data_IF_864935489896
#
_entry.id   IF_864935489896
#
_cell.length_a   1.000
_cell.length_b   1.000
_cell.length_c   1.000
_cell.angle_alpha   90.00
_cell.angle_beta   90.00
_cell.angle_gamma   90.00
#
_symmetry.space_group_name_H-M   'P 1'
#
loop_
_entity.id
_entity.type
_entity.pdbx_description
1 polymer ?
#
# COMPACT_ATOMS: atom_id res chain seq x y z
N UNK A 1 15.68 31.66 0.53
CA UNK A 1 14.89 31.60 -1.12
C UNK A 1 13.76 30.47 -0.59
N UNK A 2 12.29 30.54 -0.43
CA UNK A 2 11.66 29.82 0.15
C UNK A 2 11.05 29.04 -1.45
N UNK A 3 11.33 27.79 -1.38
CA UNK A 3 11.09 26.54 -2.31
C UNK A 3 9.77 26.87 -2.36
N UNK A 4 9.29 27.20 -3.77
CA UNK A 4 8.40 27.33 -4.90
C UNK A 4 7.96 25.60 -4.93
N UNK A 5 6.72 24.88 -4.23
CA UNK A 5 5.76 23.97 -4.36
C UNK A 5 4.43 23.92 -5.37
N UNK A 6 4.43 23.66 -6.27
CA UNK A 6 3.53 23.54 -7.48
C UNK A 6 3.04 22.06 -7.62
N UNK A 7 1.49 22.29 -7.13
CA UNK A 7 0.88 21.05 -6.98
C UNK A 7 0.08 20.66 -8.43
N UNK A 8 0.49 19.81 -8.94
CA UNK A 8 -0.37 19.19 -10.31
C UNK A 8 -1.74 19.03 -11.05
N UNK A 9 -2.32 18.23 -9.75
CA UNK A 9 -3.78 18.03 -9.33
C UNK A 9 -3.96 18.86 -8.34
N UNK A 10 -5.34 19.57 -9.18
CA UNK A 10 -6.37 20.02 -8.80
C UNK A 10 -7.31 18.67 -7.48
N UNK A 11 -7.66 19.49 -6.00
CA UNK A 11 -8.50 19.21 -5.36
C UNK A 11 -9.27 18.21 -5.64
N UNK A 12 -10.18 18.61 -6.85
CA UNK A 12 -11.25 18.44 -7.56
C UNK A 12 -11.23 17.01 -8.92
N UNK A 13 -9.78 16.89 -9.06
CA UNK A 13 -9.83 16.27 -10.16
C UNK A 13 -9.35 14.93 -9.71
N UNK A 14 -10.05 13.58 -10.23
CA UNK A 14 -9.37 12.35 -10.01
C UNK A 14 -7.94 12.31 -10.70
N UNK A 15 -7.34 11.68 -10.15
CA UNK A 15 -6.16 11.47 -10.42
C UNK A 15 -5.58 10.09 -11.43
N UNK A 16 -6.53 9.59 -11.64
CA UNK A 16 -6.62 8.15 -12.73
C UNK A 16 -6.95 8.80 -13.78
N UNK A 17 -7.88 10.25 -13.80
CA UNK A 17 -8.45 10.56 -15.32
C UNK A 17 -7.23 11.90 -15.35
N UNK A 18 -6.37 12.16 -15.13
CA UNK A 18 -5.77 13.26 -14.95
C UNK A 18 -4.99 13.49 -16.70
N UNK A 19 -5.29 14.12 -17.10
CA UNK A 19 -4.42 14.06 -18.43
C UNK A 19 -3.54 15.58 -18.35
N UNK A 20 -2.03 15.25 -18.31
CA UNK A 20 -0.92 15.86 -18.21
C UNK A 20 -1.27 17.36 -19.71
N UNK A 21 -1.09 18.03 -19.49
CA UNK A 21 -1.62 19.01 -20.54
C UNK A 21 -0.14 19.62 -20.97
N UNK A 22 0.01 20.67 -22.13
CA UNK A 22 1.19 21.06 -22.36
C UNK A 22 2.29 21.79 -20.85
N UNK A 23 1.61 22.51 -20.47
CA UNK A 23 2.14 23.35 -19.12
C UNK A 23 2.41 22.67 -18.05
N UNK A 24 1.45 21.50 -17.82
CA UNK A 24 2.04 20.71 -16.66
C UNK A 24 2.89 19.87 -16.67
N UNK A 25 3.38 19.38 -18.50
CA UNK A 25 4.65 18.90 -19.03
C UNK A 25 6.04 19.42 -18.99
N UNK A 26 5.87 21.06 -18.99
CA UNK A 26 6.54 21.82 -18.79
C UNK A 26 7.22 22.01 -17.67
N UNK A 27 6.38 22.07 -16.02
CA UNK A 27 7.00 22.15 -15.13
C UNK A 27 6.90 20.69 -14.69
N UNK A 28 6.84 19.98 -14.67
CA UNK A 28 7.60 18.52 -14.87
C UNK A 28 8.75 18.42 -15.39
N UNK A 29 9.05 18.70 -16.08
CA UNK A 29 10.34 18.85 -16.96
C UNK A 29 11.31 19.83 -16.71
N UNK A 30 11.19 20.80 -16.22
CA UNK A 30 11.70 22.34 -15.30
C UNK A 30 11.89 22.22 -13.85
N UNK A 31 10.62 20.46 -12.88
CA UNK A 31 11.02 20.98 -11.61
C UNK A 31 12.96 20.85 -11.09
N UNK A 32 13.21 20.94 -10.24
CA UNK A 32 14.06 20.61 -8.85
C UNK A 32 14.26 19.31 -8.88
N UNK A 33 13.14 18.90 -8.53
CA UNK A 33 12.16 17.34 -8.23
C UNK A 33 11.12 17.35 -8.08
N UNK A 34 10.40 16.60 -8.25
CA UNK A 34 9.00 15.59 -8.68
C UNK A 34 8.90 15.07 -7.21
N UNK A 35 8.08 14.83 -6.75
CA UNK A 35 7.10 13.78 -5.68
C UNK A 35 6.07 13.43 -6.91
N UNK A 36 6.11 11.94 -6.48
CA UNK A 36 4.90 10.98 -6.80
C UNK A 36 4.83 9.66 -6.00
N UNK A 37 3.24 9.48 -6.12
CA UNK A 37 2.83 8.23 -5.15
C UNK A 37 3.25 7.09 -5.95
N UNK A 38 4.13 7.65 -7.47
CA UNK A 38 3.94 6.28 -8.30
C UNK A 38 3.47 5.77 -9.48
N UNK A 39 3.72 4.75 -10.47
CA UNK A 39 3.47 4.76 -11.65
C UNK A 39 1.67 4.42 -11.68
N UNK A 40 1.38 3.24 -10.59
CA UNK A 40 0.30 2.44 -10.03
C UNK A 40 -0.65 3.46 -9.67
N UNK A 41 -0.93 4.73 -9.13
CA UNK A 41 -1.27 5.64 -8.38
C UNK A 41 -1.38 6.59 -9.60
N UNK A 42 -0.71 7.09 -10.55
CA UNK A 42 -1.00 7.54 -11.67
C UNK A 42 -1.19 7.48 -12.92
N UNK A 43 -2.15 6.84 -13.48
CA UNK A 43 -1.71 5.73 -14.83
C UNK A 43 -0.92 7.19 -16.02
N UNK A 44 -1.41 8.28 -15.73
CA UNK A 44 -0.65 8.81 -16.50
C UNK A 44 0.37 9.85 -16.86
N UNK A 45 0.71 9.07 -15.71
CA UNK A 45 2.32 9.13 -15.59
C UNK A 45 2.89 7.99 -16.07
N UNK A 46 2.07 6.65 -16.24
CA UNK A 46 2.89 5.45 -17.27
C UNK A 46 4.04 5.45 -18.24
N UNK A 47 3.61 6.65 -19.42
CA UNK A 47 4.84 7.32 -20.17
C UNK A 47 5.84 7.94 -20.07
N UNK A 48 5.98 8.36 -18.65
CA UNK A 48 6.76 9.43 -18.34
C UNK A 48 7.75 9.00 -17.77
N UNK A 49 8.99 9.25 -18.42
CA UNK A 49 10.49 8.28 -17.71
C UNK A 49 10.90 9.32 -16.39
N UNK A 50 10.79 8.32 -15.32
CA UNK A 50 11.46 8.87 -14.30
C UNK A 50 12.95 9.48 -14.34
N UNK A 51 13.13 10.81 -14.04
CA UNK A 51 14.12 11.18 -13.98
C UNK A 51 15.38 11.37 -12.59
N UNK A 52 16.38 11.49 -12.58
CA UNK A 52 17.13 11.46 -11.12
C UNK A 52 16.61 12.38 -10.18
N UNK A 53 15.81 13.17 -10.71
CA UNK A 53 15.11 14.41 -9.46
C UNK A 53 13.50 14.00 -9.26
N UNK A 54 13.12 12.41 -9.55
CA UNK A 54 12.12 11.90 -8.95
C UNK A 54 11.99 11.57 -8.21
N UNK A 55 11.16 11.53 -6.69
CA UNK A 55 11.17 10.94 -5.55
C UNK A 55 9.62 10.75 -5.46
N UNK A 56 9.37 9.03 -5.25
CA UNK A 56 8.60 8.26 -5.36
C UNK A 56 8.22 8.72 -3.60
N UNK A 57 6.87 8.99 -3.31
CA UNK A 57 6.84 9.12 -2.02
C UNK A 57 5.65 8.12 -1.11
N UNK A 58 5.48 7.16 -2.03
CA UNK A 58 4.41 5.86 -1.64
C UNK A 58 5.22 4.80 -2.27
N UNK A 59 4.84 3.78 -1.76
CA UNK A 59 5.30 2.34 -2.70
C UNK A 59 4.51 1.70 -2.93
N UNK A 60 5.05 1.32 -4.52
CA UNK A 60 4.15 1.15 -5.62
C UNK A 60 4.27 -0.26 -5.05
N UNK A 61 3.13 -1.31 -5.55
CA UNK A 61 3.09 -2.82 -5.12
C UNK A 61 3.65 -2.64 -7.20
N UNK A 62 4.42 -3.78 -7.15
CA UNK A 62 5.28 -4.53 -8.03
C UNK A 62 4.92 -5.61 -8.99
N UNK A 63 3.67 -6.04 -8.20
CA UNK A 63 2.00 -6.81 -8.49
C UNK A 63 0.98 -7.24 -7.60
N UNK A 64 0.34 -6.99 -8.02
CA UNK A 64 -0.82 -7.29 -6.93
C UNK A 64 -2.24 -8.42 -7.80
N UNK A 65 -2.15 -8.97 -7.04
CA UNK A 65 -3.10 -10.52 -7.05
C UNK A 65 -4.44 -9.76 -6.29
N UNK A 66 -5.43 -10.04 -7.04
CA UNK A 66 -6.82 -10.83 -6.31
C UNK A 66 -6.93 -11.98 -6.99
N UNK A 67 -7.33 -13.01 -5.47
CA UNK A 67 -7.20 -14.48 -5.97
C UNK A 67 -8.77 -13.96 -6.56
N UNK A 68 -9.12 -14.79 -7.36
CA UNK A 68 -10.09 -14.53 -8.18
C UNK A 68 -11.02 -15.53 -6.99
N UNK A 69 -12.12 -15.39 -6.58
CA UNK A 69 -12.68 -15.71 -5.54
C UNK A 69 -13.42 -17.14 -6.22
N UNK A 70 -12.33 -18.35 -5.46
CA UNK A 70 -12.34 -19.57 -5.37
C UNK A 70 -12.86 -19.37 -3.69
N UNK A 71 -14.09 -19.43 -3.55
CA UNK A 71 -14.95 -19.20 -1.92
C UNK A 71 -14.28 -19.99 -0.66
N UNK A 72 -13.63 -19.51 -0.11
CA UNK A 72 -13.16 -20.02 0.68
C UNK A 72 -11.44 -19.56 1.37
N UNK A 73 -10.53 -18.84 0.29
CA UNK A 73 -9.21 -18.65 0.65
C UNK A 73 -9.03 -17.71 2.02
N UNK A 74 -8.00 -18.40 2.39
CA UNK A 74 -7.68 -17.47 3.65
C UNK A 74 -7.15 -16.30 3.39
N UNK A 75 -6.66 -15.42 2.47
CA UNK A 75 -6.86 -14.12 1.96
C UNK A 75 -7.69 -14.05 1.14
N UNK A 76 -7.98 -12.30 0.80
CA UNK A 76 -8.64 -11.40 -0.66
C UNK A 76 -7.77 -10.76 -1.15
N UNK A 77 -6.51 -10.26 -0.49
CA UNK A 77 -5.64 -9.60 -1.06
C UNK A 77 -4.13 -10.46 -1.49
N UNK A 78 -3.15 -9.94 -2.04
CA UNK A 78 -1.90 -9.90 -1.91
C UNK A 78 -1.17 -9.13 -3.26
N UNK A 79 0.25 -8.36 -2.83
CA UNK A 79 0.94 -7.67 -3.02
C UNK A 79 2.40 -7.52 -2.85
N UNK A 80 2.73 -7.75 -3.98
CA UNK A 80 4.35 -7.72 -3.91
C UNK A 80 5.52 -6.40 -3.65
N UNK A 81 5.98 -5.89 -2.94
CA UNK A 81 6.63 -4.78 -3.09
C UNK A 81 8.17 -4.88 -2.64
N UNK A 82 8.70 -3.94 -3.57
CA UNK A 82 10.62 -3.30 -3.09
C UNK A 82 10.27 -2.53 -2.03
N UNK A 83 10.98 -3.14 -1.44
CA UNK A 83 11.29 -2.01 -0.24
C UNK A 83 12.43 -1.87 0.12
N UNK A 84 13.00 -1.08 0.67
CA UNK A 84 13.93 -0.51 1.37
C UNK A 84 14.21 -0.68 3.12
N UNK A 85 15.49 -0.91 3.70
CA UNK A 85 15.70 -1.03 4.78
C UNK A 85 15.11 0.49 5.52
N UNK A 86 13.93 0.31 6.42
CA UNK A 86 13.36 1.58 7.22
C UNK A 86 11.90 1.13 8.08
N UNK A 87 11.26 2.23 8.50
CA UNK A 87 9.89 2.38 8.66
C UNK A 87 9.40 2.67 8.25
N UNK A 88 8.02 1.89 8.07
CA UNK A 88 7.08 2.48 7.04
C UNK A 88 5.61 2.35 7.67
N UNK A 89 4.47 3.25 7.54
CA UNK A 89 3.13 2.79 8.05
C UNK A 89 2.32 2.82 6.59
N UNK A 90 1.27 1.86 7.91
CA UNK A 90 0.44 1.32 6.67
C UNK A 90 -1.25 1.95 7.68
N UNK A 91 -1.76 2.98 6.98
CA UNK A 91 -3.03 3.56 7.54
C UNK A 91 -4.72 2.89 6.94
N UNK A 92 -5.33 2.58 7.76
CA UNK A 92 -6.48 2.02 7.34
C UNK A 92 -7.77 2.99 8.05
N UNK A 93 -8.79 3.68 7.39
CA UNK A 93 -9.60 4.82 7.81
C UNK A 93 -10.94 4.39 7.59
N UNK A 94 -11.63 4.57 8.41
CA UNK A 94 -13.08 4.54 8.41
C UNK A 94 -13.76 5.09 7.03
N UNK A 95 -14.73 4.12 6.26
CA UNK A 95 -15.62 4.82 5.18
C UNK A 95 -17.21 4.62 5.66
N UNK A 96 -17.81 5.70 5.50
CA UNK A 96 -18.66 6.60 6.37
C UNK A 96 -19.12 6.19 7.44
N UNK A 97 -17.80 6.73 8.00
CA UNK A 97 -17.95 6.53 10.01
C UNK A 97 -17.43 5.43 10.23
N UNK A 98 -17.40 3.86 9.48
CA UNK A 98 -17.06 2.94 10.27
C UNK A 98 -15.84 1.77 9.38
N UNK A 99 -15.20 1.50 10.41
CA UNK A 99 -14.14 0.31 9.78
C UNK A 99 -14.61 -0.76 9.03
N UNK A 100 -14.57 -1.55 7.49
CA UNK A 100 -15.27 -2.22 7.26
C UNK A 100 -15.75 -3.67 8.06
N UNK A 101 -14.02 -4.13 9.04
CA UNK A 101 -14.28 -4.65 10.18
C UNK A 101 -13.69 -4.55 11.26
N UNK A 102 -14.14 -4.97 12.33
CA UNK A 102 -13.25 -4.35 13.70
C UNK A 102 -11.56 -4.87 13.66
N UNK A 103 -11.32 -6.10 12.83
CA UNK A 103 -9.80 -6.06 12.83
C UNK A 103 -9.24 -7.19 12.01
N UNK A 104 -8.48 -7.26 11.03
CA UNK A 104 -7.83 -8.30 10.17
C UNK A 104 -6.69 -8.62 10.17
N UNK A 105 -6.74 -10.30 9.35
CA UNK A 105 -5.02 -10.50 9.31
C UNK A 105 -4.43 -10.62 8.50
N UNK A 106 -3.02 -10.10 8.75
CA UNK A 106 -2.22 -10.11 7.83
C UNK A 106 -0.76 -11.09 7.96
N UNK A 107 -0.56 -11.32 7.07
CA UNK A 107 0.94 -12.04 6.87
C UNK A 107 1.81 -10.92 6.14
N UNK A 108 3.04 -11.24 6.28
CA UNK A 108 4.47 -10.33 5.47
C UNK A 108 5.41 -11.31 5.58
N UNK A 109 5.96 -11.86 4.14
CA UNK A 109 7.07 -12.47 4.25
C UNK A 109 7.71 -11.86 2.84
N UNK A 110 9.27 -12.09 3.32
CA UNK A 110 10.44 -11.81 2.54
C UNK A 110 10.28 -13.01 1.25
N UNK A 111 9.91 -12.47 -0.14
CA UNK A 111 9.46 -13.13 -1.31
C UNK A 111 10.03 -12.33 -2.44
N UNK A 112 9.95 -13.11 -3.80
CA UNK A 112 10.41 -12.23 -4.82
C UNK A 112 9.52 -12.75 -5.65
N UNK A 113 7.84 -13.50 -5.24
CA UNK A 113 7.20 -14.13 -6.03
C UNK A 113 5.73 -14.61 -5.03
N UNK A 114 4.65 -14.05 -5.51
CA UNK A 114 3.77 -14.16 -4.57
C UNK A 114 3.76 -15.43 -4.88
N UNK A 115 2.94 -16.20 -5.84
CA UNK A 115 2.81 -17.10 -5.73
C UNK A 115 3.44 -18.88 -4.95
N UNK A 116 4.78 -18.94 -5.02
CA UNK A 116 5.51 -19.09 -4.09
C UNK A 116 5.54 -18.92 -2.73
N UNK A 117 4.84 -18.18 -2.53
CA UNK A 117 4.50 -17.45 -1.29
C UNK A 117 3.01 -17.75 -0.72
N UNK A 118 1.78 -17.86 -1.57
CA UNK A 118 0.77 -18.02 -1.10
C UNK A 118 0.01 -19.57 -0.61
N UNK A 119 1.19 -21.00 -0.59
CA UNK A 119 0.57 -21.71 0.03
C UNK A 119 0.74 -21.41 2.33
N UNK A 120 2.06 -20.79 2.25
CA UNK A 120 2.72 -20.35 3.43
C UNK A 120 1.75 -19.16 3.98
N UNK A 121 1.24 -18.40 2.88
CA UNK A 121 0.13 -17.34 3.42
C UNK A 121 -1.06 -17.45 4.01
N UNK A 122 -2.13 -18.67 3.14
CA UNK A 122 -2.93 -19.62 3.98
C UNK A 122 -2.99 -20.04 4.85
N UNK A 123 -1.52 -21.29 4.64
CA UNK A 123 -1.42 -21.25 6.33
C UNK A 123 -1.08 -20.85 7.71
N UNK A 124 -0.64 -19.99 7.61
CA UNK A 124 -0.47 -18.52 8.56
C UNK A 124 -1.78 -18.11 8.91
N UNK A 125 -2.28 -17.42 7.44
CA UNK A 125 -4.00 -16.47 8.30
C UNK A 125 -4.94 -17.59 8.64
N UNK A 126 -4.72 -18.96 8.17
CA UNK A 126 -6.32 -19.99 8.46
C UNK A 126 -5.98 -20.37 9.89
N UNK A 127 -4.44 -20.51 10.56
CA UNK A 127 -4.25 -20.91 11.96
C UNK A 127 -4.30 -20.17 12.57
N UNK A 128 -4.71 -20.21 14.02
CA UNK A 128 -4.95 -19.47 15.17
C UNK A 128 -3.59 -19.92 16.07
N UNK A 129 -2.65 -20.54 15.71
CA UNK A 129 -1.75 -20.74 16.61
C UNK A 129 -0.39 -19.49 16.34
N UNK A 130 -0.39 -19.32 15.44
CA UNK A 130 0.88 -18.45 15.16
C UNK A 130 0.41 -17.00 14.54
N UNK A 131 -0.54 -16.67 15.79
CA UNK A 131 -1.09 -15.00 15.80
C UNK A 131 -0.56 -14.05 16.70
N UNK A 132 -0.06 -13.24 16.28
CA UNK A 132 0.64 -12.09 17.00
C UNK A 132 -0.29 -10.68 16.62
N UNK A 133 -0.74 -10.37 17.69
CA UNK A 133 -1.58 -9.43 18.50
C UNK A 133 -1.31 -8.00 18.34
N UNK A 134 -1.32 -7.32 16.85
CA UNK A 134 -0.69 -5.95 16.88
C UNK A 134 -1.53 -5.32 17.69
N UNK A 135 -1.45 -4.29 18.93
CA UNK A 135 -2.20 -3.78 19.50
C UNK A 135 -0.78 -2.61 19.51
N UNK A 136 -0.55 -1.87 18.72
CA UNK A 136 0.17 -0.66 18.14
C UNK A 136 1.76 -1.52 18.41
N UNK A 137 1.83 -2.99 17.94
CA UNK A 137 3.11 -3.64 17.78
C UNK A 137 3.69 -2.95 16.38
N UNK A 138 5.10 -3.57 15.92
CA UNK A 138 5.69 -3.55 15.23
C UNK A 138 5.40 -4.37 14.46
N UNK A 139 4.46 -4.25 12.80
CA UNK A 139 4.81 -5.52 11.96
C UNK A 139 6.15 -5.95 11.23
N UNK A 140 6.33 -7.17 11.09
CA UNK A 140 7.69 -7.58 10.06
C UNK A 140 7.55 -8.48 9.44
N UNK A 141 8.21 -8.31 8.45
CA UNK A 141 8.63 -10.00 7.75
C UNK A 141 9.05 -11.25 9.02
N UNK A 142 7.78 -12.08 9.05
CA UNK A 142 7.74 -13.08 9.78
C UNK A 142 6.93 -14.60 9.42
N UNK A 143 7.24 -15.67 9.95
CA UNK A 143 6.60 -16.86 10.30
C UNK A 143 5.22 -16.98 11.18
N UNK A 144 4.39 -15.61 10.69
CA UNK A 144 3.41 -15.54 11.98
C UNK A 144 2.14 -14.60 10.76
N UNK A 145 0.87 -14.57 11.23
CA UNK A 145 0.41 -13.88 10.96
C UNK A 145 0.23 -12.75 12.36
N UNK A 146 -0.28 -11.58 11.74
CA UNK A 146 -0.40 -10.48 12.80
C UNK A 146 -2.05 -10.29 12.67
N UNK A 147 -2.79 -10.04 13.81
CA UNK A 147 -4.14 -9.23 13.99
C UNK A 147 -3.96 -8.35 13.95
N UNK A 148 -4.30 -7.33 12.93
CA UNK A 148 -4.66 -5.95 12.94
C UNK A 148 -6.10 -5.04 13.79
N UNK A 149 -5.91 -5.30 15.22
CA UNK A 149 -7.06 -4.34 15.41
C UNK A 149 -7.40 -3.03 14.96
N UNK A 150 -8.56 -2.65 14.98
CA UNK A 150 -8.41 -1.03 14.09
C UNK A 150 -9.27 -0.21 15.37
N UNK A 151 -8.52 0.58 15.79
CA UNK A 151 -9.20 1.80 17.05
C UNK A 151 -10.52 2.49 16.48
N UNK A 152 -11.74 1.54 17.15
CA UNK A 152 -12.84 2.00 16.91
C UNK A 152 -13.20 3.75 17.25
N UNK A 153 -12.48 4.53 18.33
CA UNK A 153 -12.31 5.72 18.81
C UNK A 153 -11.97 6.61 17.62
N UNK A 154 -10.73 6.28 16.41
CA UNK A 154 -9.98 7.18 15.30
C UNK A 154 -10.50 6.93 14.19
N UNK A 155 -10.79 7.91 13.42
CA UNK A 155 -11.19 7.49 11.83
C UNK A 155 -10.34 7.26 11.05
N UNK A 156 -8.68 7.31 11.33
CA UNK A 156 -7.49 6.35 10.79
C UNK A 156 -6.99 5.31 12.20
N UNK A 157 -6.60 4.43 11.91
CA UNK A 157 -5.57 3.56 12.56
C UNK A 157 -4.17 3.20 11.55
N UNK A 158 -3.47 3.43 12.41
CA UNK A 158 -1.75 3.42 11.94
C UNK A 158 -0.52 2.07 12.22
N UNK A 159 -0.27 1.01 11.53
CA UNK A 159 0.09 0.30 11.77
C UNK A 159 2.08 0.71 11.11
N UNK A 160 2.62 0.27 12.08
CA UNK A 160 4.44 0.56 11.97
C UNK A 160 4.62 -0.46 11.16
N UNK A 161 5.26 -0.75 9.93
CA UNK A 161 6.11 -1.98 9.44
C UNK A 161 7.59 -2.04 9.04
N UNK A 162 8.34 -2.51 10.02
CA UNK A 162 10.14 -2.74 9.97
C UNK A 162 10.39 -3.27 9.01
N UNK A 163 10.81 -2.83 7.84
CA UNK A 163 11.98 -3.68 7.01
C UNK A 163 12.87 -3.49 7.49
N UNK A 164 13.75 -4.78 7.48
CA UNK A 164 15.25 -5.22 8.04
C UNK A 164 16.56 -4.85 7.26
N UNK A 165 16.17 -5.38 5.64
CA UNK A 165 16.85 -4.77 4.66
C UNK A 165 16.25 -4.67 3.74
N UNK A 166 16.91 -4.37 2.74
CA UNK A 166 16.31 -3.95 1.34
C UNK A 166 16.18 -5.10 0.39
N UNK A 167 14.58 -5.11 -0.29
CA UNK A 167 14.57 -6.62 -0.69
C UNK A 167 12.86 -5.99 -1.18
N UNK A 168 12.29 -7.89 -2.19
CA UNK A 168 11.22 -7.92 -2.27
C UNK A 168 10.62 -8.38 -1.08
N UNK A 169 8.99 -8.35 -0.86
CA UNK A 169 8.15 -8.87 -0.07
C UNK A 169 6.92 -8.68 -0.33
N UNK A 170 6.04 -10.18 -0.19
CA UNK A 170 4.90 -9.98 0.19
C UNK A 170 4.14 -9.81 0.96
N UNK A 171 2.84 -9.21 0.86
CA UNK A 171 2.21 -8.89 1.99
C UNK A 171 0.42 -9.61 1.58
N UNK A 172 0.18 -10.33 2.41
CA UNK A 172 -1.26 -11.27 2.44
C UNK A 172 -2.22 -10.66 3.56
N UNK A 173 -3.75 -10.02 2.90
CA UNK A 173 -4.34 -9.70 3.92
C UNK A 173 -5.53 -10.25 3.62
N UNK A 174 -6.23 -10.83 4.92
CA UNK A 174 -7.70 -11.40 4.93
C UNK A 174 -8.60 -10.65 4.52
N UNK A 175 -8.62 -9.06 4.03
CA UNK A 175 -10.21 -8.01 3.37
C UNK A 175 -8.98 -7.57 2.70
N UNK A 176 -9.62 -7.18 1.48
CA UNK A 176 -9.15 -5.94 0.71
C UNK A 176 -8.77 -4.85 1.17
N UNK A 177 -7.25 -4.53 1.08
CA UNK A 177 -6.93 -3.05 2.00
C UNK A 177 -7.94 -1.46 1.80
N UNK A 178 -8.36 -1.84 0.37
CA UNK A 178 -9.05 -0.47 0.14
C UNK A 178 -10.29 -0.37 0.27
N UNK A 179 -11.19 -1.52 1.20
CA UNK A 179 -12.41 -1.21 1.77
C UNK A 179 -12.26 -0.82 2.82
N UNK A 180 -11.05 0.06 3.46
CA UNK A 180 -9.91 0.48 4.14
C UNK A 180 -9.78 1.83 4.54
N UNK A 181 -10.15 2.52 2.87
CA UNK A 181 -9.64 4.00 2.18
C UNK A 181 -10.87 4.99 2.56
N UNK A 182 -10.49 6.10 2.62
CA UNK A 182 -11.52 6.61 3.25
C UNK A 182 -12.04 7.61 1.60
N UNK A 183 -11.08 7.43 1.20
CA UNK A 183 -11.24 8.40 -0.60
C UNK A 183 -11.92 7.08 -1.47
N UNK A 184 -13.26 7.57 -2.14
CA UNK A 184 -13.68 6.92 -3.36
C UNK A 184 -12.42 6.33 -4.15
N UNK A 185 -12.15 5.60 -4.71
CA UNK A 185 -10.83 5.22 -6.26
C UNK A 185 -11.82 5.15 -6.82
N UNK A 186 -12.55 5.91 -7.77
CA UNK A 186 -13.20 5.83 -8.68
C UNK A 186 -12.29 6.44 -10.41
#
# INVERSE_FOLDING_TARGET
>A
PSDEVTCLVDRKQDVHDLKINPRQAQLLNSADKVFTLGKEMTPTMKNWEEKSNTVVVGVSAIEVENPSSEEGGAFEWAGLFELSAGNYKWSFAKVDGEYADPAMKMVILESDDIELSEELAEELLGSDQNIEKSNNGILSASDKAFVLNFDQKKDITEFNVEIKKDGKYAFFTEHMPFEFEADEHF
#
